data_IF_951862540246
#
_entry.id   IF_951862540246
#
_cell.length_a   1.000
_cell.length_b   1.000
_cell.length_c   1.000
_cell.angle_alpha   90.00
_cell.angle_beta   90.00
_cell.angle_gamma   90.00
#
_symmetry.space_group_name_H-M   'P 1'
#
loop_
_entity.id
_entity.type
_entity.pdbx_description
1 polymer ?
#
# COMPACT_ATOMS: atom_id res chain seq x y z
N UNK A 1 13.90 3.53 23.54
CA UNK A 1 12.71 3.72 22.51
C UNK A 1 12.44 2.61 21.94
N UNK A 2 11.65 1.58 21.91
CA UNK A 2 11.74 0.85 20.71
C UNK A 2 10.81 0.81 19.61
N UNK A 3 11.27 0.05 18.56
CA UNK A 3 10.11 0.70 17.40
C UNK A 3 8.67 0.85 16.89
N UNK A 4 8.31 -0.02 18.02
CA UNK A 4 6.17 -0.07 18.13
C UNK A 4 6.47 1.39 18.96
N UNK A 5 6.76 1.52 20.21
CA UNK A 5 6.98 2.36 20.95
C UNK A 5 7.15 4.43 20.13
N UNK A 6 8.11 4.25 18.93
CA UNK A 6 8.32 5.15 17.95
C UNK A 6 7.21 5.57 17.21
N UNK A 7 6.61 4.30 16.90
CA UNK A 7 5.90 4.24 15.91
C UNK A 7 4.08 4.89 16.55
N UNK A 8 3.91 4.29 17.62
CA UNK A 8 2.89 4.92 18.64
C UNK A 8 3.01 6.23 18.51
N UNK A 9 3.93 6.40 19.35
CA UNK A 9 4.66 8.37 19.44
C UNK A 9 4.31 9.44 18.59
N UNK A 10 4.94 8.69 16.78
CA UNK A 10 5.05 9.63 15.87
C UNK A 10 4.46 9.27 14.56
N UNK A 11 3.47 8.73 15.20
CA UNK A 11 2.40 8.22 13.80
C UNK A 11 0.96 8.23 14.01
N UNK A 12 1.09 6.92 15.37
CA UNK A 12 -0.21 6.19 15.40
C UNK A 12 -1.28 7.51 16.03
N UNK A 13 -0.28 7.62 17.41
CA UNK A 13 -1.24 8.74 18.18
C UNK A 13 -1.43 9.98 17.65
N UNK A 14 -0.85 10.85 16.58
CA UNK A 14 -1.13 11.96 15.96
C UNK A 14 -2.35 12.07 15.20
N UNK A 15 -1.82 10.64 14.39
CA UNK A 15 -3.26 10.65 13.61
C UNK A 15 -4.21 10.02 14.02
N UNK A 16 -4.43 9.53 15.65
CA UNK A 16 -5.73 9.17 16.34
C UNK A 16 -5.73 7.64 15.88
N UNK A 17 -4.81 6.98 15.13
CA UNK A 17 -4.73 5.34 14.92
C UNK A 17 -4.68 4.05 16.53
N UNK A 18 -5.87 4.53 17.37
CA UNK A 18 -6.18 4.31 18.86
C UNK A 18 -6.39 2.54 17.92
N UNK A 19 -6.52 2.02 16.95
CA UNK A 19 -6.71 0.35 17.07
C UNK A 19 -5.24 -0.32 16.77
N UNK A 20 -4.22 0.62 16.03
CA UNK A 20 -3.38 0.37 15.58
C UNK A 20 -1.78 -0.18 16.43
N UNK A 21 -1.14 -1.54 16.40
CA UNK A 21 0.27 -1.60 17.21
C UNK A 21 0.73 -2.35 16.25
N UNK A 22 2.36 -2.59 16.50
CA UNK A 22 3.15 -2.67 16.01
C UNK A 22 4.06 -3.79 16.64
N UNK A 23 3.90 -4.83 17.01
CA UNK A 23 4.68 -5.31 17.62
C UNK A 23 6.35 -6.11 16.67
N UNK A 24 6.46 -6.21 16.13
CA UNK A 24 7.81 -6.91 15.91
C UNK A 24 8.46 -6.12 14.45
N UNK A 25 9.20 -6.56 13.44
CA UNK A 25 9.99 -5.58 12.61
C UNK A 25 9.19 -4.77 11.79
N UNK A 26 9.65 -3.75 11.13
CA UNK A 26 9.27 -3.25 10.29
C UNK A 26 8.80 -4.05 8.43
N UNK A 27 8.17 -3.67 8.64
CA UNK A 27 7.34 -4.63 7.37
C UNK A 27 6.71 -5.65 7.39
N UNK A 28 6.40 -6.37 9.02
CA UNK A 28 5.33 -7.50 9.38
C UNK A 28 5.08 -7.12 10.44
N UNK A 29 3.73 -7.71 10.95
CA UNK A 29 3.06 -7.81 12.28
C UNK A 29 2.62 -6.45 12.96
N UNK A 30 2.41 -5.23 12.03
CA UNK A 30 1.54 -4.53 12.21
C UNK A 30 -0.10 -5.35 12.31
N UNK A 31 -1.18 -4.57 13.44
CA UNK A 31 -2.48 -4.94 13.59
C UNK A 31 -2.78 -3.40 13.30
N UNK A 32 -4.49 -3.99 12.77
CA UNK A 32 -5.07 -2.10 12.78
C UNK A 32 -6.31 -2.41 12.22
N UNK A 33 -7.21 -1.46 12.02
CA UNK A 33 -8.36 -1.40 11.63
C UNK A 33 -8.32 -1.21 10.29
N UNK A 34 -9.32 -1.05 9.16
CA UNK A 34 -9.96 0.00 8.48
C UNK A 34 -10.31 1.48 8.60
N UNK A 35 -10.75 1.78 10.13
CA UNK A 35 -10.77 3.19 10.20
C UNK A 35 -9.44 3.70 10.42
N UNK A 36 -8.26 2.79 11.21
CA UNK A 36 -7.13 3.51 11.08
C UNK A 36 -6.21 3.88 9.68
N UNK A 37 -6.52 3.03 9.55
CA UNK A 37 -5.55 2.82 7.79
C UNK A 37 -6.14 4.14 6.91
N UNK A 38 -7.71 4.23 7.16
CA UNK A 38 -7.98 5.22 6.61
C UNK A 38 -7.30 6.69 7.02
N UNK A 39 -7.04 6.80 8.37
CA UNK A 39 -6.20 7.85 8.73
C UNK A 39 -4.78 7.70 8.08
N UNK A 40 -4.41 6.93 7.98
CA UNK A 40 -3.14 6.67 7.11
C UNK A 40 -2.88 6.89 6.15
N UNK A 41 -3.96 6.66 5.16
CA UNK A 41 -4.26 7.19 3.70
C UNK A 41 -4.68 8.10 3.73
N UNK A 42 -5.16 8.70 4.14
CA UNK A 42 -5.95 10.40 4.36
C UNK A 42 -3.68 11.18 4.09
N UNK A 43 -3.35 10.36 5.74
CA UNK A 43 -2.42 11.38 5.57
C UNK A 43 -1.23 11.33 4.50
N UNK A 44 -1.24 10.03 3.86
CA UNK A 44 -0.24 10.10 2.77
C UNK A 44 -1.17 11.13 1.55
N UNK A 45 -1.57 11.38 1.93
CA UNK A 45 -2.46 12.38 0.36
C UNK A 45 -2.60 12.95 0.52
N UNK A 46 -2.25 13.63 1.80
CA UNK A 46 -2.56 14.94 2.16
C UNK A 46 -1.71 15.54 3.53
N UNK A 47 -0.46 15.60 3.93
CA UNK A 47 0.39 14.94 4.70
C UNK A 47 0.26 16.41 5.84
N UNK A 48 0.18 15.79 6.76
CA UNK A 48 0.47 16.93 8.27
C UNK A 48 1.66 16.52 9.40
N UNK A 49 1.85 15.42 8.99
CA UNK A 49 3.23 15.11 9.68
C UNK A 49 4.63 14.67 9.10
N UNK A 50 4.48 14.66 8.10
CA UNK A 50 5.95 14.59 7.29
C UNK A 50 5.72 16.11 6.40
N UNK A 51 6.86 16.52 5.43
CA UNK A 51 7.11 16.98 4.56
C UNK A 51 6.07 16.46 3.15
N UNK A 52 5.85 17.26 2.58
CA UNK A 52 4.56 17.11 1.55
C UNK A 52 5.85 16.44 0.41
N UNK A 53 7.26 16.91 0.54
CA UNK A 53 8.40 16.54 -0.81
C UNK A 53 8.72 15.49 -0.11
N UNK A 54 9.07 14.96 1.62
CA UNK A 54 9.13 13.81 1.41
C UNK A 54 8.34 12.03 1.78
N UNK A 55 7.05 13.09 1.60
CA UNK A 55 5.79 11.91 1.11
C UNK A 55 5.74 11.63 -0.21
N UNK A 56 5.90 12.94 -1.14
CA UNK A 56 6.62 12.24 -2.25
C UNK A 56 7.30 11.40 -2.81
N UNK A 57 8.66 11.58 -2.23
CA UNK A 57 9.84 10.48 -1.92
C UNK A 57 9.20 8.85 -1.87
N UNK A 58 8.11 8.67 -1.45
CA UNK A 58 7.63 7.57 -1.08
C UNK A 58 7.06 6.61 -2.09
N UNK A 59 6.50 7.74 -3.51
CA UNK A 59 5.53 6.66 -4.27
C UNK A 59 6.54 7.30 -5.07
N UNK A 60 7.63 7.87 -5.34
CA UNK A 60 9.14 8.21 -6.48
C UNK A 60 9.50 7.19 -6.60
N UNK A 61 10.22 7.19 -7.94
CA UNK A 61 10.71 5.37 -8.18
C UNK A 61 12.45 5.57 -8.02
N UNK A 62 12.68 4.57 -6.85
CA UNK A 62 14.01 4.96 -6.48
C UNK A 62 15.14 4.33 -6.52
N UNK A 63 15.11 3.41 -7.54
CA UNK A 63 15.83 2.82 -8.32
C UNK A 63 15.42 2.36 -9.59
N UNK A 64 14.69 3.12 -10.75
CA UNK A 64 13.74 2.54 -11.67
C UNK A 64 14.04 1.64 -12.47
N UNK A 65 15.83 1.33 -12.96
CA UNK A 65 15.85 0.11 -13.54
C UNK A 65 16.22 -1.39 -12.99
N UNK A 66 16.11 -1.12 -11.52
CA UNK A 66 15.92 -2.64 -10.84
C UNK A 66 15.11 -3.38 -11.22
N UNK A 67 15.05 -5.05 -11.72
CA UNK A 67 14.34 -5.59 -11.56
C UNK A 67 13.98 -6.64 -10.28
N UNK A 68 12.91 -7.20 -9.99
CA UNK A 68 12.52 -7.55 -8.59
C UNK A 68 11.50 -8.59 -8.84
N UNK A 69 11.27 -9.55 -7.87
CA UNK A 69 9.64 -10.51 -7.71
C UNK A 69 9.03 -9.86 -6.77
N UNK A 70 7.72 -10.07 -6.90
CA UNK A 70 6.70 -9.31 -6.76
C UNK A 70 6.35 -10.99 -6.46
N UNK A 71 5.82 -10.78 -5.08
CA UNK A 71 5.76 -12.60 -4.48
C UNK A 71 4.31 -12.94 -5.08
N UNK A 72 4.09 -14.10 -5.62
CA UNK A 72 3.11 -15.02 -6.22
C UNK A 72 2.78 -14.48 -7.96
N UNK A 73 3.35 -13.29 -7.97
CA UNK A 73 3.29 -13.00 -9.53
C UNK A 73 4.53 -13.00 -10.33
N UNK A 74 5.51 -13.11 -9.86
CA UNK A 74 7.12 -13.62 -10.59
C UNK A 74 7.85 -12.10 -10.77
N UNK A 75 8.67 -12.51 -11.47
CA UNK A 75 10.40 -11.29 -11.71
C UNK A 75 9.21 -10.14 -12.86
N UNK A 76 9.57 -8.83 -12.55
CA UNK A 76 9.15 -7.78 -12.92
C UNK A 76 10.58 -6.97 -13.67
N UNK A 77 10.79 -6.61 -14.63
CA UNK A 77 11.68 -5.80 -15.56
C UNK A 77 11.52 -4.66 -16.24
N UNK A 78 11.23 -3.86 -15.72
CA UNK A 78 11.73 -3.16 -14.38
C UNK A 78 10.56 -3.35 -13.24
N UNK A 79 11.05 -3.45 -12.12
CA UNK A 79 9.94 -3.43 -10.34
C UNK A 79 10.58 -2.31 -9.73
N UNK A 80 9.61 -1.43 -10.22
CA UNK A 80 9.92 0.12 -9.24
C UNK A 80 8.86 -0.03 -8.18
N UNK A 81 10.28 0.50 -7.42
CA UNK A 81 9.59 1.27 -5.86
C UNK A 81 9.89 2.77 -5.55
N UNK A 82 9.11 2.94 -4.81
CA UNK A 82 9.79 4.52 -3.53
C UNK A 82 10.45 3.43 -2.63
N UNK A 83 10.07 5.13 -1.55
CA UNK A 83 10.35 4.52 -0.35
C UNK A 83 8.91 3.79 0.39
N UNK A 84 9.24 2.48 0.06
CA UNK A 84 7.97 1.58 1.14
C UNK A 84 6.74 1.11 0.33
N UNK A 85 6.91 1.87 -1.12
CA UNK A 85 5.35 1.84 -1.45
C UNK A 85 5.98 0.83 -2.75
N UNK A 86 5.82 -0.49 -3.54
CA UNK A 86 5.44 -0.80 -4.44
C UNK A 86 4.84 0.01 -5.80
N UNK A 87 5.39 0.48 -7.27
CA UNK A 87 5.04 0.86 -7.51
C UNK A 87 4.33 0.19 -8.91
N UNK A 88 2.91 0.48 -9.36
CA UNK A 88 2.43 -0.43 -10.29
C UNK A 88 3.11 -0.62 -11.57
N UNK A 89 3.75 0.29 -12.29
CA UNK A 89 4.75 0.95 -13.02
C UNK A 89 3.65 0.07 -14.50
N UNK A 90 4.21 -0.79 -14.99
CA UNK A 90 3.94 -1.76 -16.33
C UNK A 90 4.03 -2.94 -16.31
N UNK A 91 3.56 -3.60 -14.87
CA UNK A 91 3.50 -4.58 -14.35
C UNK A 91 2.41 -5.14 -14.66
N UNK A 92 2.08 -7.17 -15.45
CA UNK A 92 0.63 -7.65 -16.02
C UNK A 92 1.40 -9.09 -15.95
N UNK A 93 0.80 -10.11 -15.37
CA UNK A 93 -0.44 -9.46 -14.24
C UNK A 93 0.29 -8.96 -13.03
N UNK A 94 -0.81 -8.14 -12.41
CA UNK A 94 -0.24 -7.72 -11.12
C UNK A 94 -1.46 -7.37 -9.85
N UNK A 95 -1.17 -7.57 -8.73
CA UNK A 95 -1.91 -7.60 -7.27
C UNK A 95 -3.12 -6.58 -7.73
N UNK A 96 -2.84 -5.51 -7.97
CA UNK A 96 -3.52 -3.78 -8.18
C UNK A 96 -5.00 -4.50 -9.71
N UNK A 97 -5.04 -5.13 -10.10
CA UNK A 97 -5.68 -5.17 -10.87
C UNK A 97 -5.03 -4.63 -12.66
N UNK A 98 -6.21 -4.84 -13.75
CA UNK A 98 -5.71 -4.28 -15.16
C UNK A 98 -5.86 -3.01 -15.07
N UNK A 99 -6.69 -2.55 -14.71
CA UNK A 99 -7.29 -0.77 -15.02
C UNK A 99 -6.70 0.31 -14.27
N UNK A 100 -5.95 -0.24 -13.12
CA UNK A 100 -5.32 1.14 -12.21
C UNK A 100 -4.52 1.36 -13.14
N UNK A 101 -4.15 2.74 -12.86
CA UNK A 101 -3.08 3.59 -13.57
C UNK A 101 -1.73 3.11 -12.90
N UNK A 102 -0.90 3.29 -13.97
CA UNK A 102 0.82 2.60 -13.93
C UNK A 102 1.60 3.53 -12.51
N UNK A 103 1.03 4.55 -12.14
CA UNK A 103 1.53 5.14 -10.94
C UNK A 103 0.54 5.48 -9.60
N UNK A 104 0.05 4.05 -9.70
CA UNK A 104 -0.83 3.58 -8.44
C UNK A 104 0.56 2.70 -7.53
N UNK A 105 0.21 3.50 -6.17
CA UNK A 105 1.40 2.38 -5.34
C UNK A 105 0.19 2.11 -4.30
N UNK A 106 1.31 1.12 -3.60
CA UNK A 106 0.73 0.38 -2.86
C UNK A 106 1.61 -0.52 -1.70
N UNK A 107 0.99 -1.44 -1.09
CA UNK A 107 1.63 -2.64 -0.75
C UNK A 107 0.54 -3.74 -0.24
N UNK A 108 0.89 -5.12 -0.47
CA UNK A 108 0.02 -6.42 0.10
C UNK A 108 0.88 -7.21 1.14
N UNK A 109 0.12 -7.35 1.71
CA UNK A 109 0.68 -8.52 3.09
C UNK A 109 0.73 -9.85 2.33
N UNK A 110 1.57 -10.83 3.34
CA UNK A 110 0.85 -12.69 3.44
C UNK A 110 0.18 -12.61 3.88
N UNK A 111 -0.58 -12.05 4.44
CA UNK A 111 -2.42 -11.85 5.67
C UNK A 111 -3.06 -12.59 4.53
N UNK A 112 -3.16 -11.69 3.23
CA UNK A 112 -3.81 -11.47 2.68
C UNK A 112 -5.25 -9.98 2.41
N UNK A 113 -4.13 -9.07 2.97
CA UNK A 113 -4.44 -7.49 2.85
C UNK A 113 -3.96 -6.72 1.97
N UNK A 114 -4.25 -5.86 1.60
CA UNK A 114 -3.67 -4.93 0.61
C UNK A 114 -4.11 -3.47 0.97
N UNK A 115 -3.40 -2.01 0.96
CA UNK A 115 -3.68 -0.92 0.30
C UNK A 115 -2.71 -0.37 -0.84
N UNK A 116 -3.91 0.62 -1.41
CA UNK A 116 -3.48 1.18 -2.80
C UNK A 116 -3.74 2.16 -2.75
N UNK A 117 -3.38 3.49 -3.06
CA UNK A 117 -3.44 4.66 -3.43
C UNK A 117 -3.16 4.81 -4.82
N UNK A 118 -3.91 6.07 -5.13
CA UNK A 118 -3.48 7.05 -6.78
C UNK A 118 -3.86 8.24 -6.61
N UNK A 119 -2.86 9.02 -5.86
CA UNK A 119 -2.30 10.04 -5.29
C UNK A 119 -2.62 11.39 -6.39
N UNK A 120 -2.25 11.06 -7.55
CA UNK A 120 -2.95 12.10 -8.90
C UNK A 120 -4.67 12.46 -8.65
N UNK A 121 -5.85 11.11 -7.97
CA UNK A 121 -6.95 11.32 -8.25
C UNK A 121 -7.13 11.47 -6.81
N UNK A 122 -6.32 11.07 -5.81
CA UNK A 122 -6.64 10.96 -4.26
C UNK A 122 -7.51 9.90 -3.93
N UNK A 123 -7.13 8.75 -4.86
CA UNK A 123 -8.18 7.59 -4.61
C UNK A 123 -6.97 6.49 -4.35
N UNK A 124 -7.93 5.44 -3.09
CA UNK A 124 -7.57 4.24 -2.55
C UNK A 124 -8.53 3.59 -2.36
N UNK A 125 -7.86 2.01 -2.08
CA UNK A 125 -8.67 0.76 -1.11
C UNK A 125 -7.65 0.60 -0.56
N UNK A 126 -8.53 0.39 0.94
CA UNK A 126 -7.92 -0.85 2.16
C UNK A 126 -8.51 -1.48 1.88
N UNK A 127 -7.86 -3.03 1.79
CA UNK A 127 -8.92 -4.49 2.00
C UNK A 127 -8.05 -5.46 3.02
N UNK A 128 -9.24 -5.67 4.10
CA UNK A 128 -8.52 -6.67 4.74
C UNK A 128 -9.10 -7.53 5.07
N UNK A 129 -8.35 -9.13 4.73
CA UNK A 129 -9.22 -10.68 4.81
C UNK A 129 -8.72 -11.21 6.29
N UNK A 130 -9.56 -12.35 6.34
CA UNK A 130 -9.05 -13.01 7.27
C UNK A 130 -8.23 -14.44 6.44
N UNK A 131 -7.89 -14.23 5.50
CA UNK A 131 -7.31 -15.46 4.63
C UNK A 131 -6.27 -15.09 4.05
N UNK A 132 -5.07 -16.27 4.64
CA UNK A 132 -3.96 -15.83 4.35
C UNK A 132 -3.89 -15.56 2.22
N UNK A 133 -2.31 -14.59 1.66
CA UNK A 133 -2.49 -14.33 0.30
C UNK A 133 -2.11 -15.92 -0.25
N UNK A 134 -2.79 -16.17 -1.49
CA UNK A 134 -2.36 -17.39 -2.06
C UNK A 134 -3.17 -17.17 -3.33
N UNK A 135 -3.39 -18.33 -4.41
CA UNK A 135 -3.64 -18.37 -5.66
C UNK A 135 -4.96 -17.56 -5.93
N UNK A 136 -5.82 -17.84 -4.21
CA UNK A 136 -7.54 -17.62 -4.64
C UNK A 136 -7.53 -15.99 -4.85
N UNK A 137 -6.47 -15.06 -3.86
CA UNK A 137 -6.28 -13.84 -4.26
C UNK A 137 -6.03 -13.27 -5.57
N UNK A 138 -5.52 -13.91 -6.62
CA UNK A 138 -4.97 -13.02 -7.58
C UNK A 138 -6.30 -13.11 -8.33
N UNK A 139 -7.09 -13.86 -8.44
CA UNK A 139 -8.00 -13.24 -9.51
C UNK A 139 -8.82 -12.57 -8.85
N UNK A 140 -8.78 -12.84 -7.80
CA UNK A 140 -10.27 -11.76 -7.03
C UNK A 140 -9.72 -10.95 -6.38
N UNK A 141 -8.45 -10.29 -6.55
CA UNK A 141 -8.08 -8.83 -6.51
C UNK A 141 -8.25 -8.54 -7.51
N UNK A 142 -7.59 -8.64 -8.75
CA UNK A 142 -7.79 -8.67 -10.05
C UNK A 142 -9.57 -7.38 -10.14
N UNK A 143 -10.04 -8.62 -10.28
CA UNK A 143 -11.32 -8.14 -10.31
C UNK A 143 -12.21 -7.49 -9.61
N UNK A 144 -11.93 -7.47 -7.80
CA UNK A 144 -12.07 -6.34 -7.19
C UNK A 144 -11.62 -5.01 -7.32
N UNK A 145 -10.31 -4.57 -7.57
CA UNK A 145 -9.40 -3.81 -7.45
C UNK A 145 -10.35 -2.98 -8.98
N UNK A 146 -10.25 -3.32 -10.35
CA UNK A 146 -10.89 -2.77 -11.92
C UNK A 146 -12.37 -2.47 -11.72
N UNK A 147 -13.28 -3.23 -10.88
CA UNK A 147 -14.56 -2.78 -9.77
C UNK A 147 -14.54 -1.60 -9.33
N UNK A 148 -13.76 -1.66 -7.94
CA UNK A 148 -13.45 -0.56 -7.64
C UNK A 148 -13.19 0.69 -8.29
N UNK A 149 -12.00 0.56 -9.13
CA UNK A 149 -11.56 1.65 -9.57
C UNK A 149 -12.02 2.13 -10.23
N UNK A 150 -13.29 1.48 -11.71
CA UNK A 150 -14.56 1.81 -12.42
C UNK A 150 -16.07 2.77 -11.02
N UNK A 151 -15.91 2.31 -9.97
CA UNK A 151 -16.79 2.57 -9.54
C UNK A 151 -16.53 4.06 -8.38
N UNK A 152 -14.93 4.26 -8.46
CA UNK A 152 -15.02 5.63 -7.84
C UNK A 152 -14.36 6.64 -9.38
N UNK A 153 -14.95 6.39 -10.56
CA UNK A 153 -14.51 7.25 -11.77
C UNK A 153 -15.75 7.92 -12.21
N UNK A 154 -16.62 7.59 -11.31
CA UNK A 154 -18.56 8.22 -11.56
C UNK A 154 -18.18 9.17 -10.35
#
# INVERSE_FOLDING_TARGET
MGLGEYFTAAVFEPLGMVNTTLWGLPGHEARSTVADLRRFVAEIMAPTLLDPATVAEMWTPQYPELNGIVPGYGMFKPCPWGLGFEIKGTKTPHWTGTQLPSNTVGHFGQSGTFVWVHPPTRRGAIVLTDRAFGEWAKPAWTRLNDELWQALAT
#
